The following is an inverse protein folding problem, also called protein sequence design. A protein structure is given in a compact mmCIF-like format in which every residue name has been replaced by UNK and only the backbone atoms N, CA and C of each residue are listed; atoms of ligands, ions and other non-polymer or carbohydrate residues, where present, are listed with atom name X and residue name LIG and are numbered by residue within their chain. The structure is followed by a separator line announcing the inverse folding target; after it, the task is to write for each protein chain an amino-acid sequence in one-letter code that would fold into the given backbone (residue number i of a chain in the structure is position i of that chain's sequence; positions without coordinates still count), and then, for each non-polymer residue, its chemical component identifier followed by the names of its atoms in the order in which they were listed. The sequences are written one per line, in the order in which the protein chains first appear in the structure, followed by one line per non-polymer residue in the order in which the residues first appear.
data_IF_133735079973
#
_entry.id   IF_133735079973
#
_cell.length_a   1.000
_cell.length_b   1.000
_cell.length_c   1.000
_cell.angle_alpha   90.00
_cell.angle_beta   90.00
_cell.angle_gamma   90.00
#
_symmetry.space_group_name_H-M   'P 1'
#
loop_
_entity.id
_entity.type
_entity.pdbx_description
1 polymer ?
#
# COMPACT_ATOMS: atom_id res chain seq x y z
N UNK A 1 -11.54 -23.98 -6.08
CA UNK A 1 -11.66 -22.96 -5.58
C UNK A 1 -10.86 -22.33 -4.85
N UNK A 2 -10.76 -20.65 -5.00
CA UNK A 2 -9.78 -19.80 -5.03
C UNK A 2 -10.20 -19.37 -3.63
N UNK A 3 -9.38 -19.71 -2.41
CA UNK A 3 -9.71 -19.08 -1.17
C UNK A 3 -9.49 -17.55 -1.27
N UNK A 4 -10.73 -16.40 -1.08
CA UNK A 4 -10.63 -15.10 -1.28
C UNK A 4 -10.13 -15.05 0.11
N UNK A 5 -8.50 -14.25 0.11
CA UNK A 5 -8.14 -14.03 1.61
C UNK A 5 -8.70 -12.59 2.05
N UNK A 6 -8.23 -12.19 3.46
CA UNK A 6 -8.41 -11.36 4.11
C UNK A 6 -7.62 -9.85 3.88
N UNK A 7 -8.76 -8.92 4.13
CA UNK A 7 -7.21 -7.72 4.38
C UNK A 7 -6.45 -8.18 5.18
N UNK A 8 -6.67 -8.19 6.24
CA UNK A 8 -5.64 -8.46 7.55
C UNK A 8 -4.35 -9.18 7.04
N UNK A 9 -4.97 -10.20 5.75
CA UNK A 9 -3.52 -11.32 5.32
C UNK A 9 -2.57 -10.25 4.53
N UNK A 10 -3.56 -9.36 3.78
CA UNK A 10 -2.87 -8.56 3.36
C UNK A 10 -1.69 -7.25 3.75
N UNK A 11 -2.38 -6.61 4.94
CA UNK A 11 -1.87 -5.80 5.67
C UNK A 11 -0.69 -6.49 6.50
N UNK A 12 -0.80 -7.56 6.80
CA UNK A 12 0.48 -8.28 7.82
C UNK A 12 1.66 -8.68 6.57
N UNK A 13 1.10 -9.19 5.30
CA UNK A 13 1.87 -9.17 3.94
C UNK A 13 2.85 -7.71 3.35
N UNK A 14 2.16 -7.22 3.54
CA UNK A 14 2.48 -5.36 3.33
C UNK A 14 3.69 -4.85 4.63
N UNK A 15 3.40 -5.48 5.80
CA UNK A 15 4.64 -5.11 7.07
C UNK A 15 5.71 -5.98 6.68
N UNK A 16 5.56 -7.19 6.47
CA UNK A 16 6.27 -8.62 6.18
C UNK A 16 7.64 -8.06 5.15
N UNK A 17 6.70 -7.56 3.72
CA UNK A 17 7.47 -7.25 2.52
C UNK A 17 8.26 -6.00 2.95
N UNK A 18 7.95 -4.95 3.84
CA UNK A 18 9.19 -3.80 3.92
C UNK A 18 10.03 -4.30 4.56
N UNK A 19 9.78 -5.16 5.59
CA UNK A 19 11.22 -5.99 6.82
C UNK A 19 11.63 -6.88 5.73
N UNK A 20 11.42 -7.32 4.84
CA UNK A 20 12.44 -8.27 4.03
C UNK A 20 13.29 -7.83 2.82
N UNK A 21 12.83 -6.45 2.14
CA UNK A 21 13.33 -5.93 1.38
C UNK A 21 14.94 -5.51 1.97
N UNK A 22 15.57 -5.77 1.34
CA UNK A 22 17.24 -4.89 1.74
C UNK A 22 17.10 -3.84 2.06
N UNK A 23 17.52 -2.26 3.14
CA UNK A 23 16.92 -1.61 3.27
C UNK A 23 18.05 -0.71 1.63
N UNK A 24 18.98 -1.42 1.38
CA UNK A 24 19.31 -0.72 0.03
C UNK A 24 18.69 -1.02 -1.08
N UNK A 25 17.88 -1.63 -1.14
CA UNK A 25 16.99 -1.72 -1.99
C UNK A 25 16.01 -0.78 -2.21
N UNK A 26 15.33 -0.42 -0.78
CA UNK A 26 14.23 0.41 -0.49
C UNK A 26 14.81 2.21 -0.46
N UNK A 27 15.81 2.13 -0.78
CA UNK A 27 16.91 3.54 -0.61
C UNK A 27 16.66 4.26 0.51
N UNK A 28 15.94 5.50 0.12
CA UNK A 28 15.12 6.14 1.42
C UNK A 28 13.87 5.97 1.60
N UNK A 29 13.18 5.10 1.10
CA UNK A 29 11.59 5.06 0.90
C UNK A 29 11.67 3.73 2.31
N UNK A 30 10.60 4.47 3.73
CA UNK A 30 10.46 3.73 4.77
C UNK A 30 8.98 3.74 4.83
N UNK A 31 8.11 2.37 5.62
CA UNK A 31 7.18 2.03 5.95
C UNK A 31 6.66 3.20 7.41
N UNK A 32 5.63 2.99 7.17
CA UNK A 32 4.95 3.86 8.34
C UNK A 32 4.09 3.43 8.83
N UNK A 33 3.12 2.74 8.39
CA UNK A 33 1.64 1.96 8.09
C UNK A 33 1.14 1.09 7.33
N UNK A 34 0.27 0.62 7.56
CA UNK A 34 -0.70 -0.56 6.67
C UNK A 34 -1.83 -0.91 7.64
N UNK A 35 -2.83 -0.68 6.62
CA UNK A 35 -3.94 -0.74 7.27
C UNK A 35 -5.31 -1.49 6.22
N UNK A 36 -6.09 -2.28 6.76
CA UNK A 36 -7.48 -2.48 6.25
C UNK A 36 -8.47 -1.33 6.41
N UNK A 37 -9.16 -1.09 5.54
CA UNK A 37 -10.14 0.33 4.83
C UNK A 37 -11.12 -0.46 4.82
N UNK A 38 -12.89 0.15 5.13
CA UNK A 38 -14.33 -0.32 4.68
C UNK A 38 -14.22 0.08 3.47
N UNK A 39 -14.88 -0.28 2.08
CA UNK A 39 -15.22 -1.46 2.25
C UNK A 39 -13.81 -2.62 2.15
N UNK A 40 -13.57 -2.47 1.09
CA UNK A 40 -12.36 -3.62 0.68
C UNK A 40 -10.88 -2.82 0.60
N UNK A 41 -10.36 -1.47 1.10
CA UNK A 41 -9.29 -1.48 0.64
C UNK A 41 -7.99 -1.70 1.69
N UNK A 42 -7.12 -2.01 1.11
CA UNK A 42 -6.23 -1.59 1.98
C UNK A 42 -5.13 -0.36 1.47
N UNK A 43 -4.39 0.27 2.60
CA UNK A 43 -3.74 1.59 2.42
C UNK A 43 -2.21 1.40 3.04
N UNK A 44 -1.20 1.78 2.43
CA UNK A 44 0.01 1.60 2.87
C UNK A 44 0.78 2.94 2.94
N UNK A 45 1.11 3.51 4.28
CA UNK A 45 1.52 4.86 4.32
C UNK A 45 2.87 4.60 4.44
N UNK A 46 4.05 5.20 3.99
CA UNK A 46 5.49 5.56 3.52
C UNK A 46 5.65 6.92 3.40
N UNK A 47 7.36 7.08 3.74
CA UNK A 47 7.79 8.00 3.55
C UNK A 47 8.83 7.98 2.20
N UNK A 48 8.72 8.50 1.41
CA UNK A 48 9.25 8.30 -0.28
C UNK A 48 10.51 8.92 -0.22
N UNK A 49 11.13 9.08 -1.16
CA UNK A 49 12.81 9.21 -1.16
C UNK A 49 13.24 10.55 -0.94
N UNK A 50 11.87 11.44 -1.06
CA UNK A 50 12.22 13.26 -1.18
C UNK A 50 11.43 13.28 0.57
N UNK A 51 11.31 12.34 1.29
CA UNK A 51 10.93 12.78 2.89
C UNK A 51 9.26 12.99 2.68
N UNK A 52 8.82 12.90 1.62
CA UNK A 52 7.20 12.86 1.61
C UNK A 52 6.34 11.98 2.14
N UNK A 53 5.67 12.13 2.99
CA UNK A 53 4.44 11.45 3.77
C UNK A 53 3.45 11.03 2.85
N UNK A 54 3.66 9.75 2.33
CA UNK A 54 2.74 9.09 1.08
C UNK A 54 1.67 7.74 1.30
N UNK A 55 0.57 8.06 1.08
CA UNK A 55 -0.37 7.23 0.93
C UNK A 55 -0.65 6.60 -0.13
N UNK A 56 -0.79 4.90 -0.87
CA UNK A 56 -1.26 4.55 -1.44
C UNK A 56 -2.42 3.43 -0.73
N UNK A 57 -3.37 3.60 -1.54
CA UNK A 57 -4.79 2.62 -1.67
C UNK A 57 -4.87 1.24 -2.86
N UNK A 58 -4.74 0.05 -2.16
CA UNK A 58 -4.89 -0.76 -3.45
C UNK A 58 -6.42 -1.72 -2.73
N UNK A 59 -6.91 -1.72 -3.72
CA UNK A 59 -8.60 -2.66 -3.66
C UNK A 59 -8.52 -4.33 -3.44
N UNK A 60 -9.15 -4.77 -2.32
CA UNK A 60 -8.37 -6.14 -2.30
C UNK A 60 -8.64 -7.02 -3.31
N UNK A 61 -9.66 -6.64 -4.45
CA UNK A 61 -9.83 -7.61 -5.50
C UNK A 61 -8.90 -6.98 -6.31
N UNK A 62 -7.85 -6.34 -6.91
CA UNK A 62 -6.72 -5.91 -7.54
C UNK A 62 -5.69 -6.88 -6.32
N UNK A 63 -5.30 -6.62 -5.42
CA UNK A 63 -4.55 -7.62 -5.00
C UNK A 63 -4.62 -9.38 -5.18
N UNK A 64 -5.82 -9.43 -5.04
CA UNK A 64 -6.60 -11.13 -5.37
C UNK A 64 -6.27 -11.41 -6.97
N UNK A 65 -6.88 -10.47 -7.72
CA UNK A 65 -6.10 -10.36 -9.10
C UNK A 65 -4.39 -10.68 -9.66
N UNK A 66 -3.52 -10.09 -8.64
CA UNK A 66 -2.16 -10.05 -8.82
C UNK A 66 -1.76 -11.31 -8.10
N UNK A 67 -2.71 -11.88 -7.10
CA UNK A 67 -2.04 -13.16 -6.47
C UNK A 67 -2.41 -14.18 -6.67
N UNK A 68 -3.63 -14.18 -8.26
CA UNK A 68 -3.39 -15.19 -8.62
C UNK A 68 -2.92 -15.59 -9.57
N UNK A 69 -1.91 -14.89 -10.19
CA UNK A 69 -0.32 -14.67 -10.71
C UNK A 69 0.74 -15.54 -10.28
N UNK A 70 0.64 -15.59 -8.97
CA UNK A 70 1.54 -15.66 -8.17
C UNK A 70 1.62 -16.46 -6.45
N UNK A 71 2.38 -17.58 -6.09
CA UNK A 71 2.59 -17.91 -5.15
C UNK A 71 2.27 -17.85 -3.71
N UNK A 72 1.99 -16.14 -3.39
CA UNK A 72 1.74 -15.74 -1.97
C UNK A 72 1.91 -14.86 -2.31
N UNK A 73 0.43 -13.78 -1.07
CA UNK A 73 0.59 -12.57 -0.92
C UNK A 73 1.93 -12.03 -0.75
N UNK A 74 2.45 -12.15 0.25
CA UNK A 74 4.14 -11.72 0.05
C UNK A 74 4.64 -11.58 -0.80
N UNK A 75 4.79 -12.22 -1.34
CA UNK A 75 5.57 -12.46 -2.81
C UNK A 75 4.93 -11.25 -3.45
N UNK A 76 3.85 -10.90 -3.55
CA UNK A 76 3.26 -10.02 -4.95
C UNK A 76 3.28 -8.60 -3.93
N UNK A 77 3.40 -8.58 -2.04
CA UNK A 77 3.31 -7.11 -1.50
C UNK A 77 4.90 -6.52 -1.61
N UNK A 78 5.82 -7.62 -2.10
CA UNK A 78 7.08 -7.30 -2.16
C UNK A 78 7.06 -6.97 -3.56
N UNK A 79 6.52 -7.29 -3.96
CA UNK A 79 6.91 -6.84 -5.99
C UNK A 79 6.17 -5.52 -5.59
N UNK A 80 4.71 -4.93 -4.94
CA UNK A 80 4.39 -3.86 -4.98
C UNK A 80 5.43 -2.61 -4.58
N UNK A 81 5.98 -3.26 -2.98
CA UNK A 81 7.07 -2.41 -2.33
C UNK A 81 7.98 -2.39 -3.26
N UNK A 82 8.92 -3.07 -3.91
CA UNK A 82 10.22 -3.23 -5.16
C UNK A 82 9.79 -2.18 -6.32
N UNK A 83 8.81 -2.00 -7.00
CA UNK A 83 7.96 -1.95 -8.30
C UNK A 83 7.20 -0.22 -8.22
N UNK A 84 5.97 -0.66 -7.75
CA UNK A 84 5.53 0.08 -7.48
C UNK A 84 5.50 1.51 -6.62
N UNK A 85 6.45 0.76 -5.32
CA UNK A 85 6.47 2.39 -4.27
C UNK A 85 8.19 2.76 -4.26
N UNK A 86 8.48 2.18 -4.75
CA UNK A 86 10.18 2.68 -5.12
C UNK A 86 10.43 4.10 -5.98
N UNK A 87 8.98 3.62 -7.16
CA UNK A 87 9.24 4.37 -8.33
C UNK A 87 7.22 4.53 -8.48
N UNK A 88 7.33 5.21 -7.35
CA UNK A 88 5.54 5.74 -7.30
C UNK A 88 5.35 6.30 -8.82
N UNK A 89 4.13 5.80 -9.43
CA UNK A 89 3.32 6.47 -10.12
C UNK A 89 2.88 8.10 -9.97
N UNK A 90 2.48 8.69 -11.26
CA UNK A 90 2.00 10.20 -10.80
C UNK A 90 0.79 9.98 -9.00
N UNK A 91 0.71 11.70 -8.71
CA UNK A 91 -0.11 11.69 -7.80
C UNK A 91 -1.44 11.17 -8.31
N UNK A 92 -1.98 10.79 -7.53
CA UNK A 92 -3.39 9.69 -7.11
C UNK A 92 -4.51 11.07 -6.98
N UNK A 93 -5.99 10.81 -7.33
CA UNK A 93 -7.35 11.49 -6.89
C UNK A 93 -7.26 11.53 -5.14
N UNK A 94 -7.02 12.65 -4.53
CA UNK A 94 -7.88 12.38 -3.13
C UNK A 94 -8.93 12.05 -3.51
N UNK A 95 -9.30 10.89 -2.58
CA UNK A 95 -10.58 10.50 -2.05
C UNK A 95 -11.32 11.48 -0.94
N UNK A 96 -12.82 12.04 -1.73
CA UNK A 96 -13.56 12.49 -0.43
C UNK A 96 -14.23 12.03 0.83
N UNK A 97 -13.44 11.50 1.55
CA UNK A 97 -13.97 10.30 2.77
C UNK A 97 -13.22 10.74 3.96
N UNK A 98 -13.98 9.96 4.65
CA UNK A 98 -13.86 10.46 6.41
C UNK A 98 -12.65 9.70 6.49
N UNK A 99 -11.97 8.35 5.82
CA UNK A 99 -10.80 7.94 5.95
C UNK A 99 -9.67 9.32 5.52
N UNK A 100 -10.21 9.65 4.37
CA UNK A 100 -8.83 10.94 4.01
C UNK A 100 -8.69 11.77 5.36
N UNK A 101 -9.61 12.58 5.95
CA UNK A 101 -9.33 12.89 7.48
C UNK A 101 -8.55 12.30 8.22
N UNK A 102 -9.48 11.12 8.68
CA UNK A 102 -8.35 10.66 9.76
C UNK A 102 -7.08 10.41 9.94
N UNK A 103 -6.57 9.85 8.42
CA UNK A 103 -5.05 9.56 7.99
C UNK A 103 -4.84 11.12 7.99
N UNK A 104 -5.38 12.20 7.23
CA UNK A 104 -4.78 13.38 7.45
C UNK A 104 -4.03 13.78 8.46
N UNK A 105 -5.10 13.49 9.83
CA UNK A 105 -5.03 14.02 11.21
C UNK A 105 -3.72 13.02 11.90
N UNK A 106 -3.82 11.95 11.21
CA UNK A 106 -2.45 10.78 12.06
C UNK A 106 -1.45 11.56 11.19
N UNK A 107 -1.22 11.48 10.03
CA UNK A 107 -0.07 12.16 9.35
C UNK A 107 0.16 13.21 8.79
N UNK A 108 0.10 14.39 9.21
CA UNK A 108 -0.19 15.70 8.27
C UNK A 108 0.94 16.14 7.48
N UNK A 109 0.08 16.07 6.47
CA UNK A 109 1.28 16.46 4.91
C UNK A 109 1.05 15.63 4.28
N UNK A 110 0.23 14.17 4.24
CA UNK A 110 0.02 13.13 3.43
C UNK A 110 -0.67 13.14 2.07
N UNK A 111 0.45 13.11 1.33
CA UNK A 111 0.42 13.12 -0.24
C UNK A 111 -0.21 11.82 -0.44
N UNK A 112 -1.39 11.58 -1.59
CA UNK A 112 -1.85 10.31 -1.99
C UNK A 112 -1.19 10.27 -3.25
N UNK A 113 -0.71 8.80 -3.75
CA UNK A 113 -0.72 8.53 -4.94
C UNK A 113 -1.25 7.23 -5.73
N UNK A 114 -1.50 7.47 -6.69
CA UNK A 114 -2.50 6.01 -7.66
C UNK A 114 -3.57 6.27 -7.58
N UNK A 115 -4.52 5.99 -8.45
CA UNK A 115 -5.78 5.32 -8.73
C UNK A 115 -6.66 4.96 -7.70
N UNK A 116 -7.64 5.17 -6.59
CA UNK A 116 -8.63 4.67 -5.86
C UNK A 116 -9.58 4.59 -7.39
N UNK A 117 -10.58 3.48 -7.16
CA UNK A 117 -11.82 3.13 -7.94
C UNK A 117 -12.85 3.65 -6.86
N UNK A 118 -13.84 4.71 -7.54
CA UNK A 118 -14.85 5.11 -7.13
C UNK A 118 -16.04 4.23 -7.02
#
# INVERSE_FOLDING_TARGET
MTETRDLETWVSAFIGAFSDVSPRTLGDVRFRAARSLPPDLLVVVYEDWERHVTARAFPLAELEQLAFASPSPRAVARHIVVGDLIEPSAHGRVLDHDLVKNLNAEFPGLEWIGHVPL
#
